data_IF_856854758858
#
_entry.id   IF_856854758858
#
_cell.length_a   1.000
_cell.length_b   1.000
_cell.length_c   1.000
_cell.angle_alpha   90.00
_cell.angle_beta   90.00
_cell.angle_gamma   90.00
#
_symmetry.space_group_name_H-M   'P 1'
#
loop_
_entity.id
_entity.type
_entity.pdbx_description
1 polymer ?
#
# COMPACT_ATOMS: atom_id res chain seq x y z
N UNK A 1 11.50 -19.43 -7.64
CA UNK A 1 10.60 -18.07 -8.22
C UNK A 1 9.89 -18.55 -8.68
N UNK A 2 8.73 -19.54 -9.27
CA UNK A 2 7.78 -19.39 -9.70
C UNK A 2 6.42 -18.92 -8.29
N UNK A 3 6.57 -19.05 -6.45
CA UNK A 3 6.05 -18.50 -6.07
C UNK A 3 5.92 -16.87 -5.59
N UNK A 4 6.95 -16.21 -5.99
CA UNK A 4 6.94 -14.98 -5.60
C UNK A 4 6.49 -14.04 -6.68
N UNK A 5 6.29 -15.00 -8.00
CA UNK A 5 5.57 -14.18 -9.34
C UNK A 5 4.11 -14.28 -8.94
N UNK A 6 3.52 -15.16 -8.40
CA UNK A 6 2.34 -15.66 -8.61
C UNK A 6 1.66 -14.50 -7.27
N UNK A 7 2.25 -14.19 -6.37
CA UNK A 7 1.94 -14.01 -5.47
C UNK A 7 1.60 -12.35 -5.75
N UNK A 8 3.03 -12.08 -6.21
CA UNK A 8 2.65 -10.56 -6.81
C UNK A 8 1.32 -10.51 -7.74
N UNK A 9 1.61 -11.33 -8.74
CA UNK A 9 0.23 -11.21 -9.40
C UNK A 9 -1.51 -10.92 -8.81
N UNK A 10 -0.89 -12.30 -7.68
CA UNK A 10 -2.90 -11.77 -7.04
C UNK A 10 -2.93 -10.81 -6.29
N UNK A 11 -1.57 -9.97 -5.63
CA UNK A 11 -2.02 -9.11 -4.42
C UNK A 11 -1.94 -7.82 -6.09
N UNK A 12 -1.34 -7.70 -7.02
CA UNK A 12 -1.83 -6.09 -8.35
C UNK A 12 -3.09 -6.62 -8.32
N UNK A 13 -3.70 -8.26 -9.03
CA UNK A 13 -5.05 -8.26 -8.96
C UNK A 13 -6.11 -7.72 -8.12
N UNK A 14 -5.21 -7.97 -6.55
CA UNK A 14 -6.62 -8.01 -5.75
C UNK A 14 -6.67 -6.18 -5.48
N UNK A 15 -5.04 -5.58 -5.56
CA UNK A 15 -5.09 -4.19 -5.18
C UNK A 15 -5.95 -3.51 -6.70
N UNK A 16 -6.02 -3.65 -7.35
CA UNK A 16 -6.48 -3.19 -8.98
C UNK A 16 -8.50 -3.30 -8.90
N UNK A 17 -8.60 -4.30 -7.98
CA UNK A 17 -9.95 -4.53 -7.98
C UNK A 17 -10.67 -4.18 -6.82
N UNK A 18 -9.89 -3.93 -5.58
CA UNK A 18 -10.03 -2.77 -4.31
C UNK A 18 -10.38 -1.53 -4.74
N UNK A 19 -9.18 -1.08 -6.23
CA UNK A 19 -9.28 0.42 -6.50
C UNK A 19 -10.45 0.61 -7.43
N UNK A 20 -10.63 -0.17 -7.76
CA UNK A 20 -11.79 -0.64 -9.18
C UNK A 20 -12.90 -0.46 -8.76
N UNK A 21 -13.47 -1.20 -7.30
CA UNK A 21 -14.57 -0.97 -6.69
C UNK A 21 -14.58 0.30 -5.60
N UNK A 22 -13.52 0.96 -5.35
CA UNK A 22 -13.57 1.59 -4.79
C UNK A 22 -13.89 3.28 -5.44
N UNK A 23 -13.45 2.91 -6.42
CA UNK A 23 -13.54 4.30 -7.74
C UNK A 23 -14.65 4.20 -8.41
N UNK A 24 -15.23 3.33 -8.65
CA UNK A 24 -16.31 3.33 -9.41
C UNK A 24 -17.99 3.11 -8.95
N UNK A 25 -17.70 2.50 -7.53
CA UNK A 25 -19.12 2.62 -6.24
C UNK A 25 -18.83 3.24 -5.43
N UNK A 26 -18.74 4.64 -5.46
CA UNK A 26 -18.82 5.28 -3.90
C UNK A 26 -20.37 5.15 -3.52
N UNK A 27 -20.38 4.58 -2.34
CA UNK A 27 -21.84 3.96 -1.52
C UNK A 27 -22.81 4.38 -1.86
N UNK A 28 -22.51 5.73 -2.09
CA UNK A 28 -23.55 6.77 -2.40
C UNK A 28 -24.27 6.47 -3.70
N UNK A 29 -23.71 6.47 -4.87
CA UNK A 29 -24.33 6.12 -5.89
C UNK A 29 -25.76 4.93 -6.64
N UNK A 30 -25.06 3.90 -5.46
CA UNK A 30 -26.33 3.33 -5.81
C UNK A 30 -27.36 3.68 -5.03
N UNK A 31 -27.28 4.49 -4.49
CA UNK A 31 -28.18 5.12 -3.49
C UNK A 31 -29.19 6.45 -3.86
N UNK A 32 -28.94 6.87 -5.61
CA UNK A 32 -28.96 7.57 -6.53
C UNK A 32 -29.91 7.32 -7.17
N UNK A 33 -30.11 5.88 -8.12
CA UNK A 33 -30.44 5.17 -8.91
C UNK A 33 -31.74 4.38 -8.58
N UNK A 34 -31.84 4.44 -7.38
CA UNK A 34 -33.26 4.07 -6.82
C UNK A 34 -33.90 5.38 -6.28
N UNK A 35 -34.25 6.44 -6.24
CA UNK A 35 -35.24 7.86 -6.44
C UNK A 35 -34.82 8.35 -7.71
N UNK A 36 -33.76 8.03 -8.81
CA UNK A 36 -33.98 8.35 -10.42
C UNK A 36 -35.07 7.31 -10.81
N UNK A 37 -35.37 6.13 -10.96
CA UNK A 37 -36.53 5.24 -11.09
C UNK A 37 -36.86 5.55 -10.36
N UNK A 38 -37.99 6.31 -9.34
CA UNK A 38 -38.93 7.10 -9.11
C UNK A 38 -39.29 7.92 -9.23
N UNK A 39 -38.54 8.81 -9.45
CA UNK A 39 -38.73 10.24 -10.49
C UNK A 39 -39.38 9.93 -11.92
N UNK A 40 -38.83 8.87 -12.27
CA UNK A 40 -38.94 8.65 -13.72
C UNK A 40 -40.56 7.95 -13.64
N UNK A 41 -40.49 7.45 -12.64
CA UNK A 41 -42.04 6.49 -12.68
C UNK A 41 -43.23 7.48 -12.44
N UNK A 42 -42.99 8.60 -11.49
CA UNK A 42 -43.82 10.11 -11.40
C UNK A 42 -43.82 10.68 -12.29
N UNK A 43 -42.98 10.88 -13.42
CA UNK A 43 -43.19 11.47 -14.53
C UNK A 43 -43.70 11.18 -15.56
N UNK A 44 -44.30 9.49 -15.67
CA UNK A 44 -44.90 9.14 -16.15
C UNK A 44 -46.08 8.71 -16.23
N UNK A 45 -46.85 8.92 -14.87
CA UNK A 45 -47.89 8.78 -14.67
C UNK A 45 -48.85 10.20 -14.94
N UNK A 46 -49.75 9.95 -15.76
CA UNK A 46 -50.50 11.24 -16.42
C UNK A 46 -51.31 11.92 -15.41
N UNK A 47 -51.61 11.29 -14.21
CA UNK A 47 -52.52 11.89 -13.18
C UNK A 47 -51.66 12.56 -12.34
N UNK A 48 -50.38 12.80 -12.29
CA UNK A 48 -49.38 13.76 -11.46
C UNK A 48 -49.30 15.03 -11.55
N UNK A 49 -50.16 16.18 -10.88
CA UNK A 49 -49.69 17.34 -10.88
C UNK A 49 -48.08 18.09 -11.40
N UNK A 50 -47.91 18.55 -12.50
CA UNK A 50 -47.06 18.95 -13.21
C UNK A 50 -46.34 19.89 -12.19
N UNK A 51 -47.09 20.57 -11.45
CA UNK A 51 -45.75 21.48 -10.29
C UNK A 51 -45.41 20.34 -9.09
N UNK A 52 -45.25 19.21 -8.80
CA UNK A 52 -45.08 18.20 -8.37
C UNK A 52 -43.98 17.44 -8.94
N UNK A 53 -44.03 17.33 -10.06
CA UNK A 53 -43.09 16.82 -10.73
C UNK A 53 -41.55 17.69 -10.98
N UNK A 54 -42.02 19.18 -11.63
CA UNK A 54 -40.88 20.19 -11.37
C UNK A 54 -40.34 20.35 -9.76
N UNK A 55 -40.95 20.12 -9.09
CA UNK A 55 -40.09 20.08 -7.50
C UNK A 55 -39.14 19.13 -7.27
N UNK A 56 -39.67 17.88 -7.67
CA UNK A 56 -39.02 16.36 -7.09
C UNK A 56 -37.44 16.74 -8.48
N UNK A 57 -37.95 17.10 -9.39
CA UNK A 57 -36.80 17.02 -10.66
C UNK A 57 -36.07 17.90 -10.03
N UNK A 58 -36.19 19.13 -9.94
CA UNK A 58 -35.93 20.63 -9.37
C UNK A 58 -34.81 19.42 -8.01
N UNK A 59 -35.09 18.78 -6.96
CA UNK A 59 -34.48 18.46 -6.09
C UNK A 59 -33.32 17.49 -6.29
N UNK A 60 -33.98 16.48 -7.26
CA UNK A 60 -33.39 15.74 -7.53
C UNK A 60 -31.95 15.89 -8.58
N UNK A 61 -32.08 16.86 -9.44
CA UNK A 61 -30.81 17.52 -9.98
C UNK A 61 -30.30 18.33 -9.12
N UNK A 62 -30.59 19.34 -8.08
CA UNK A 62 -30.07 19.41 -7.36
C UNK A 62 -28.41 18.25 -6.62
N UNK A 63 -29.32 17.39 -5.90
CA UNK A 63 -28.74 16.23 -5.00
C UNK A 63 -27.41 15.45 -6.45
N UNK A 64 -28.30 15.10 -7.39
CA UNK A 64 -27.18 14.63 -8.79
C UNK A 64 -26.17 16.00 -8.61
N UNK A 65 -26.11 16.84 -9.03
CA UNK A 65 -24.99 17.91 -9.39
C UNK A 65 -24.27 17.94 -8.13
N UNK A 66 -24.89 18.38 -6.80
CA UNK A 66 -23.53 17.91 -5.49
C UNK A 66 -22.61 16.61 -5.65
N UNK A 67 -23.31 15.45 -5.78
CA UNK A 67 -22.67 14.36 -5.59
C UNK A 67 -21.66 14.39 -6.89
N UNK A 68 -22.11 14.51 -8.16
CA UNK A 68 -21.11 14.67 -8.97
C UNK A 68 -20.17 15.78 -8.69
N UNK A 69 -20.06 17.03 -8.08
CA UNK A 69 -18.99 17.56 -7.77
C UNK A 69 -18.17 17.53 -6.57
N UNK A 70 -18.97 16.66 -5.88
CA UNK A 70 -18.14 16.02 -4.85
C UNK A 70 -17.25 14.75 -5.23
N UNK A 71 -17.68 13.85 -5.97
CA UNK A 71 -16.73 12.91 -7.07
C UNK A 71 -15.56 13.81 -7.54
N UNK A 72 -16.03 14.78 -8.43
CA UNK A 72 -14.63 15.89 -9.75
C UNK A 72 -13.49 15.94 -8.17
N UNK A 73 -14.18 16.63 -7.01
CA UNK A 73 -13.30 16.81 -5.64
C UNK A 73 -12.30 16.61 -5.14
N UNK A 74 -13.35 14.95 -4.76
CA UNK A 74 -12.72 13.74 -4.04
C UNK A 74 -11.38 13.32 -5.43
N UNK A 75 -11.90 13.05 -6.42
CA UNK A 75 -10.87 12.54 -7.46
C UNK A 75 -9.68 13.64 -7.97
N UNK A 76 -10.06 14.78 -7.62
CA UNK A 76 -8.77 16.20 -7.56
C UNK A 76 -7.77 15.81 -6.57
N UNK A 77 -8.51 15.64 -5.51
CA UNK A 77 -7.53 15.63 -3.99
C UNK A 77 -7.00 14.67 -4.02
N UNK A 78 -7.10 13.28 -4.50
CA UNK A 78 -6.76 11.84 -4.90
C UNK A 78 -5.49 12.13 -5.34
N UNK A 79 -5.51 12.87 -7.03
CA UNK A 79 -4.47 13.13 -7.86
C UNK A 79 -3.36 13.81 -6.98
N UNK A 80 -3.75 15.21 -5.99
CA UNK A 80 -2.73 15.82 -5.72
C UNK A 80 -1.73 15.06 -4.33
N UNK A 81 -2.83 14.45 -3.55
CA UNK A 81 -2.54 13.78 -2.44
C UNK A 81 -1.52 12.63 -3.02
N UNK A 82 -1.58 11.95 -4.34
CA UNK A 82 -1.18 10.74 -4.89
C UNK A 82 0.70 11.79 -5.39
N UNK A 83 0.66 13.02 -5.94
CA UNK A 83 1.42 14.15 -6.27
C UNK A 83 2.63 14.27 -5.24
N UNK A 84 1.63 14.67 -4.19
CA UNK A 84 2.59 14.83 -2.88
C UNK A 84 2.97 13.43 -1.94
N UNK A 85 2.47 12.51 -2.26
CA UNK A 85 3.59 11.26 -1.77
C UNK A 85 4.32 10.83 -2.66
N UNK A 86 4.18 10.91 -4.17
CA UNK A 86 5.65 10.98 -4.64
C UNK A 86 6.23 11.48 -4.66
N UNK A 87 6.55 13.00 -4.57
CA UNK A 87 8.06 13.48 -4.28
C UNK A 87 8.14 13.17 -2.69
N UNK A 88 7.39 13.02 -1.93
CA UNK A 88 8.05 12.74 -0.48
C UNK A 88 8.69 11.29 -0.47
N UNK A 89 8.26 10.02 -1.52
CA UNK A 89 8.92 9.18 -1.41
C UNK A 89 9.57 8.83 -2.75
N UNK A 90 10.25 9.48 -2.96
CA UNK A 90 10.95 10.19 -4.55
C UNK A 90 12.39 8.94 -4.19
N UNK A 91 13.07 9.78 -2.69
CA UNK A 91 14.27 8.82 -2.23
C UNK A 91 13.90 7.70 -1.65
N UNK A 92 12.86 7.38 -1.03
CA UNK A 92 12.44 5.83 -1.25
C UNK A 92 12.45 5.13 -1.77
N UNK A 93 11.77 5.33 -2.66
CA UNK A 93 11.58 4.12 -4.17
C UNK A 93 13.54 4.16 -4.27
N UNK A 94 14.31 5.09 -4.52
CA UNK A 94 15.84 4.93 -5.28
C UNK A 94 16.49 3.86 -4.24
N UNK A 95 16.03 3.86 -2.84
CA UNK A 95 16.53 2.92 -1.94
C UNK A 95 16.39 1.67 -1.97
N UNK A 96 14.75 1.43 -2.32
CA UNK A 96 13.95 0.19 -2.08
C UNK A 96 14.69 -0.66 -3.78
N UNK A 97 15.03 0.23 -4.71
CA UNK A 97 15.37 -0.36 -5.85
C UNK A 97 16.51 -0.45 -5.71
N UNK A 98 17.27 0.11 -5.01
CA UNK A 98 18.77 -0.46 -4.74
C UNK A 98 18.61 -1.67 -3.79
N UNK A 99 18.03 -1.91 -2.64
CA UNK A 99 17.96 -2.95 -1.63
C UNK A 99 17.37 -3.99 -2.68
N UNK A 100 16.09 -4.28 -3.65
CA UNK A 100 16.00 -5.11 -4.83
C UNK A 100 17.16 -5.90 -5.17
N UNK A 101 17.39 -4.64 -5.87
CA UNK A 101 18.94 -5.28 -6.91
C UNK A 101 19.81 -6.40 -6.01
N UNK A 102 20.05 -5.48 -5.11
CA UNK A 102 20.84 -6.45 -4.35
C UNK A 102 20.69 -7.49 -3.57
N UNK A 103 19.37 -7.52 -2.62
CA UNK A 103 18.90 -8.93 -2.36
C UNK A 103 18.94 -9.92 -3.47
N UNK A 104 18.62 -9.75 -4.59
CA UNK A 104 18.26 -10.42 -5.36
C UNK A 104 19.47 -11.39 -6.17
N UNK A 105 20.33 -10.46 -6.20
CA UNK A 105 21.77 -10.80 -6.24
C UNK A 105 22.32 -11.47 -5.23
N UNK A 106 22.22 -11.27 -3.88
CA UNK A 106 22.78 -12.49 -3.28
C UNK A 106 21.62 -13.77 -2.73
N UNK A 107 20.47 -13.42 -3.29
CA UNK A 107 19.85 -14.29 -3.19
C UNK A 107 19.83 -15.65 -4.50
N UNK A 108 20.47 -15.09 -5.46
CA UNK A 108 21.10 -15.78 -6.71
C UNK A 108 22.56 -16.87 -6.19
N UNK A 109 23.08 -15.90 -5.73
CA UNK A 109 24.50 -16.22 -5.21
C UNK A 109 24.66 -17.63 -4.03
N UNK A 110 24.51 -18.72 -4.57
CA UNK A 110 24.63 -19.63 -3.25
C UNK A 110 25.49 -19.66 -2.10
N UNK A 111 25.87 -18.60 -1.58
CA UNK A 111 26.27 -18.36 -0.44
C UNK A 111 25.92 -18.10 0.84
N UNK A 112 25.76 -18.08 2.06
CA UNK A 112 25.04 -18.02 3.28
C UNK A 112 25.75 -16.51 3.72
N UNK A 113 24.80 -15.65 2.70
CA UNK A 113 25.18 -14.15 3.04
C UNK A 113 23.97 -13.28 3.76
N UNK A 114 23.37 -14.21 4.54
CA UNK A 114 22.40 -13.74 5.56
C UNK A 114 22.31 -12.40 6.35
N UNK A 115 24.31 -12.20 6.45
CA UNK A 115 24.74 -10.92 7.16
C UNK A 115 24.49 -9.68 6.22
N UNK A 116 24.75 -9.79 5.14
CA UNK A 116 24.77 -9.04 3.92
C UNK A 116 23.00 -8.77 3.67
N UNK A 117 22.45 -9.42 3.85
CA UNK A 117 20.82 -9.47 3.37
C UNK A 117 20.32 -8.20 4.76
N UNK A 118 21.08 -8.84 5.86
CA UNK A 118 20.38 -8.21 7.30
C UNK A 118 20.93 -6.36 6.98
N UNK A 119 22.11 -6.30 6.73
CA UNK A 119 22.77 -4.72 6.74
C UNK A 119 22.01 -4.44 5.45
N UNK A 120 21.79 -4.45 4.37
CA UNK A 120 20.71 -4.16 3.08
C UNK A 120 19.34 -3.96 4.03
N UNK A 121 18.85 -4.61 4.62
CA UNK A 121 17.19 -4.84 5.24
C UNK A 121 17.19 -3.55 6.36
N UNK A 122 18.08 -3.31 7.25
CA UNK A 122 18.47 -2.55 8.25
C UNK A 122 18.40 -0.84 7.78
N UNK A 123 19.37 -0.87 6.21
CA UNK A 123 19.39 0.68 6.07
C UNK A 123 18.41 0.80 5.48
N UNK A 124 17.50 0.09 4.67
CA UNK A 124 16.10 0.50 4.27
C UNK A 124 15.36 0.54 5.03
N UNK A 125 14.86 -0.04 6.13
CA UNK A 125 14.05 -0.39 7.15
C UNK A 125 14.20 1.18 7.95
N UNK A 126 15.66 1.12 8.04
CA UNK A 126 15.42 2.48 9.48
C UNK A 126 15.53 3.57 8.46
N UNK A 127 15.73 3.71 7.02
CA UNK A 127 15.16 4.89 6.53
C UNK A 127 13.73 4.95 6.09
N UNK A 128 12.81 4.04 6.42
CA UNK A 128 11.84 4.19 5.75
C UNK A 128 10.72 4.38 7.48
N UNK A 129 11.66 3.91 8.21
CA UNK A 129 11.14 4.30 10.28
C UNK A 129 10.97 5.72 10.06
N UNK A 130 12.16 6.28 9.59
CA UNK A 130 12.09 7.75 9.94
C UNK A 130 11.05 8.51 9.06
N UNK A 131 10.65 8.15 7.68
CA UNK A 131 10.22 8.64 6.99
C UNK A 131 8.65 8.12 7.26
N UNK A 132 8.34 7.48 7.49
CA UNK A 132 6.79 7.27 8.30
C UNK A 132 6.73 8.29 9.24
N UNK A 133 7.92 8.23 10.66
CA UNK A 133 7.85 9.16 11.23
C UNK A 133 7.69 10.61 11.08
N UNK A 134 8.11 10.75 10.16
CA UNK A 134 8.06 12.55 9.54
C UNK A 134 7.24 12.97 8.87
N UNK A 135 6.41 11.87 8.39
CA UNK A 135 5.09 12.02 7.13
C UNK A 135 3.62 11.28 7.37
N UNK A 136 3.71 10.49 8.61
CA UNK A 136 2.52 9.75 8.49
C UNK A 136 1.18 9.70 8.00
N UNK A 137 1.07 11.17 7.62
CA UNK A 137 -0.20 11.85 7.11
C UNK A 137 0.12 10.99 5.44
N UNK A 138 1.13 10.83 4.91
CA UNK A 138 1.20 10.71 3.42
C UNK A 138 0.65 8.75 3.87
N UNK A 139 0.51 8.27 4.63
CA UNK A 139 0.55 6.34 4.22
C UNK A 139 -0.39 6.17 4.42
N UNK A 140 -1.20 5.01 3.80
CA UNK A 140 -2.46 4.67 4.36
C UNK A 140 -2.28 3.87 5.13
N UNK A 141 -3.36 2.91 6.04
CA UNK A 141 -3.76 2.27 6.48
C UNK A 141 -2.86 0.48 6.40
N UNK A 142 -2.88 0.22 5.13
CA UNK A 142 -1.92 -0.93 4.82
C UNK A 142 -0.42 -0.58 4.98
N UNK A 143 -0.14 0.35 4.42
CA UNK A 143 1.27 0.68 4.10
C UNK A 143 1.91 1.11 5.82
N UNK A 144 1.61 1.75 6.75
CA UNK A 144 1.38 1.90 7.95
C UNK A 144 1.74 0.61 8.44
N UNK A 145 0.87 -0.31 8.19
CA UNK A 145 0.97 -1.96 8.73
C UNK A 145 2.18 -2.40 8.91
N UNK A 146 2.62 -2.27 6.92
CA UNK A 146 3.60 -2.87 6.83
C UNK A 146 5.23 -1.91 7.48
N UNK A 147 5.37 -0.42 7.89
CA UNK A 147 5.98 0.34 8.42
C UNK A 147 6.16 -0.01 10.04
N UNK A 148 4.86 -0.43 10.45
CA UNK A 148 4.84 -0.90 11.63
C UNK A 148 5.40 -2.37 12.35
N UNK A 149 5.12 -3.49 11.12
CA UNK A 149 5.85 -4.39 11.84
C UNK A 149 7.12 -4.38 10.74
N UNK A 150 8.09 -3.78 10.28
CA UNK A 150 9.21 -3.50 9.99
C UNK A 150 9.97 -2.87 10.87
N UNK A 151 9.35 -1.64 11.73
CA UNK A 151 9.82 -1.29 13.19
C UNK A 151 10.34 -1.93 14.41
N UNK A 152 8.61 -2.79 14.12
CA UNK A 152 8.41 -4.19 15.23
C UNK A 152 9.79 -5.26 15.28
N UNK A 153 10.12 -5.25 13.91
CA UNK A 153 11.24 -6.32 13.54
C UNK A 153 12.52 -5.94 13.62
N UNK A 154 12.61 -4.63 13.44
CA UNK A 154 13.62 -3.84 14.05
C UNK A 154 14.36 -3.83 15.28
N UNK A 155 13.21 -3.38 16.22
CA UNK A 155 13.50 -3.48 17.78
C UNK A 155 13.80 -4.55 18.14
N UNK A 156 12.93 -5.57 17.77
CA UNK A 156 13.27 -7.34 17.90
C UNK A 156 15.09 -7.37 18.11
N UNK A 157 15.00 -7.42 16.86
CA UNK A 157 16.62 -7.54 15.67
C UNK A 157 17.47 -6.76 17.34
N UNK A 158 17.34 -5.74 17.16
CA UNK A 158 17.82 -4.36 18.32
C UNK A 158 18.21 -5.16 19.77
N UNK A 159 16.82 -5.81 20.14
CA UNK A 159 16.81 -6.64 21.13
C UNK A 159 17.48 -7.63 21.00
N UNK A 160 17.37 -8.86 20.66
CA UNK A 160 17.97 -9.64 20.82
C UNK A 160 19.68 -9.71 20.85
N UNK A 161 19.64 -8.87 20.56
CA UNK A 161 22.23 -8.54 20.47
C UNK A 161 21.97 -7.38 20.54
N UNK A 162 22.47 -6.42 21.46
CA UNK A 162 23.85 -6.17 21.33
C UNK A 162 25.13 -7.50 20.78
N UNK A 163 24.66 -8.57 20.15
CA UNK A 163 25.62 -9.73 19.52
C UNK A 163 25.81 -8.90 17.89
N UNK A 164 26.87 -8.63 17.72
CA UNK A 164 27.75 -8.13 16.10
C UNK A 164 27.47 -9.25 15.55
N UNK A 165 26.48 -9.47 14.47
CA UNK A 165 25.95 -10.38 13.44
C UNK A 165 27.18 -11.14 13.06
N UNK A 166 28.39 -10.99 13.05
CA UNK A 166 29.64 -11.33 12.47
C UNK A 166 29.41 -11.95 14.03
N UNK A 167 29.11 -11.89 15.10
CA UNK A 167 30.04 -13.04 16.42
C UNK A 167 28.88 -13.82 16.32
N UNK A 168 27.64 -13.59 15.60
CA UNK A 168 26.66 -14.72 15.17
C UNK A 168 27.07 -15.94 14.90
N UNK A 169 28.60 -15.55 14.09
CA UNK A 169 29.14 -16.71 12.68
C UNK A 169 30.10 -17.68 13.75
N UNK A 170 30.59 -17.27 14.52
CA UNK A 170 31.65 -17.87 15.53
C UNK A 170 31.34 -18.59 16.47
N UNK A 171 29.77 -19.13 17.03
CA UNK A 171 29.59 -19.26 18.65
C UNK A 171 28.65 -20.82 18.01
N UNK A 172 28.72 -21.51 19.57
CA UNK A 172 28.36 -22.83 19.63
C UNK A 172 26.34 -22.73 19.46
N UNK A 173 25.77 -23.88 20.42
CA UNK A 173 24.74 -24.13 20.08
C UNK A 173 23.66 -23.16 20.25
N UNK A 174 23.57 -22.07 21.51
CA UNK A 174 22.57 -21.05 21.97
C UNK A 174 22.89 -19.66 20.85
N UNK A 175 23.39 -19.98 19.98
CA UNK A 175 23.42 -19.19 18.54
C UNK A 175 22.63 -19.57 17.29
N UNK A 176 22.71 -20.62 17.82
CA UNK A 176 21.73 -21.78 16.46
C UNK A 176 19.98 -21.20 16.60
N UNK A 177 19.94 -21.22 17.66
CA UNK A 177 18.58 -20.47 18.01
C UNK A 177 18.33 -18.94 17.98
N UNK A 178 19.34 -18.48 18.37
CA UNK A 178 19.48 -16.81 17.90
C UNK A 178 19.54 -16.46 17.06
N UNK A 179 20.14 -16.82 16.09
CA UNK A 179 20.67 -16.74 14.51
C UNK A 179 19.07 -17.27 13.84
N UNK A 180 18.41 -18.59 14.06
CA UNK A 180 17.17 -18.77 13.70
C UNK A 180 16.19 -17.66 13.62
N UNK A 181 16.44 -16.90 14.98
CA UNK A 181 14.77 -16.02 15.46
C UNK A 181 15.46 -14.85 14.70
N UNK A 182 16.63 -15.00 14.16
CA UNK A 182 17.68 -13.31 14.06
C UNK A 182 16.67 -13.30 12.15
N UNK A 183 17.03 -14.27 11.65
CA UNK A 183 16.75 -14.89 9.78
C UNK A 183 15.11 -14.38 9.91
N UNK A 184 14.55 -15.82 11.13
CA UNK A 184 13.03 -15.09 10.87
C UNK A 184 12.51 -13.48 10.59
N UNK A 185 13.26 -12.83 11.77
CA UNK A 185 12.62 -11.66 11.47
C UNK A 185 13.29 -10.80 10.08
N UNK A 186 14.67 -11.10 9.73
CA UNK A 186 14.85 -10.23 9.06
C UNK A 186 13.80 -11.02 7.44
N UNK A 187 13.46 -12.34 7.20
CA UNK A 187 12.87 -12.27 6.24
C UNK A 187 11.34 -11.93 6.01
N UNK A 188 11.34 -11.61 7.67
CA UNK A 188 9.82 -10.65 7.94
C UNK A 188 10.13 -9.54 7.39
N UNK A 189 10.82 -8.55 7.62
CA UNK A 189 11.63 -7.32 7.12
C UNK A 189 11.44 -7.75 5.46
N UNK A 190 12.12 -8.28 5.14
CA UNK A 190 12.42 -8.53 3.70
C UNK A 190 10.96 -8.66 3.17
N UNK A 191 10.17 -9.49 3.61
CA UNK A 191 8.78 -9.50 2.68
C UNK A 191 7.82 -8.32 2.90
N UNK A 192 7.64 -7.91 3.84
CA UNK A 192 7.02 -6.46 3.97
C UNK A 192 7.90 -5.16 3.62
N UNK A 193 9.22 -5.12 2.73
CA UNK A 193 9.97 -4.21 2.37
C UNK A 193 9.29 -4.45 0.35
N UNK A 194 9.09 -5.95 0.15
CA UNK A 194 8.50 -6.30 -1.00
C UNK A 194 6.70 -6.35 -1.39
N UNK A 195 6.45 -6.30 0.12
CA UNK A 195 5.09 -5.90 -0.29
C UNK A 195 4.87 -4.31 -0.68
N UNK A 196 5.46 -3.29 0.20
CA UNK A 196 5.82 -1.86 -0.03
C UNK A 196 6.25 -1.92 -1.63
N UNK A 197 7.02 -2.31 -2.08
CA UNK A 197 7.28 -2.01 -3.55
C UNK A 197 6.44 -2.27 -4.30
N UNK A 198 5.66 -3.10 -4.28
CA UNK A 198 4.95 -3.98 -4.87
C UNK A 198 3.08 -3.28 -4.79
N UNK A 199 3.14 -2.56 -3.82
CA UNK A 199 2.42 -1.55 -3.72
C UNK A 199 2.07 0.00 -4.30
N UNK A 200 3.91 0.63 -4.05
CA UNK A 200 3.86 1.30 -4.49
C UNK A 200 4.03 1.77 -6.07
N UNK A 201 4.27 0.29 -6.67
CA UNK A 201 5.00 0.23 -8.09
C UNK A 201 2.98 -0.01 -8.72
N UNK A 202 1.70 -0.63 -7.56
CA UNK A 202 0.28 -0.10 -8.75
C UNK A 202 0.32 0.79 -8.13
N UNK A 203 0.47 1.80 -7.35
CA UNK A 203 0.39 2.77 -7.39
C UNK A 203 0.81 4.20 -8.27
N UNK A 204 1.51 3.53 -9.04
CA UNK A 204 2.32 4.16 -9.74
C UNK A 204 3.25 5.24 -9.15
N UNK A 205 3.59 5.09 -7.85
CA UNK A 205 4.62 5.92 -7.46
C UNK A 205 5.78 5.53 -7.48
N UNK A 206 6.34 4.34 -7.63
CA UNK A 206 7.62 3.54 -8.08
C UNK A 206 7.77 2.81 -8.94
N UNK A 207 8.39 2.89 -10.21
CA UNK A 207 9.05 2.08 -11.37
C UNK A 207 10.09 1.40 -10.90
N UNK A 208 9.79 0.22 -10.12
CA UNK A 208 10.89 -0.32 -9.43
C UNK A 208 10.70 -2.01 -10.41
N UNK A 209 11.30 -2.32 -11.10
CA UNK A 209 11.41 -3.43 -11.94
C UNK A 209 11.97 -4.83 -11.16
N UNK A 210 10.67 -5.48 -10.61
CA UNK A 210 11.27 -6.64 -9.82
C UNK A 210 11.09 -8.19 -11.18
N UNK A 211 12.80 -8.46 -11.18
CA UNK A 211 12.98 -9.36 -12.41
C UNK A 211 13.29 -10.16 -11.69
#
# INVERSE_FOLDING_TARGET
MKGCKDNSRRLKVYWNLQEWVNSIYPTCLKWLIIPLIFVVFISLDKQTDEEIVNILTSVYTGILSSVIVTILIQKRQDKLSLAKKKAILFDATFLLNEFSEKYLALKSSNEDNWIEVYRICEKAASYLSNLYSDHVDVFDVMELNYLREINTSLFFIHKLGNANPSDLKKSNELTAKVRKKYSELVDKITDNLFSLIIKWNCDGIADIKLK
#
